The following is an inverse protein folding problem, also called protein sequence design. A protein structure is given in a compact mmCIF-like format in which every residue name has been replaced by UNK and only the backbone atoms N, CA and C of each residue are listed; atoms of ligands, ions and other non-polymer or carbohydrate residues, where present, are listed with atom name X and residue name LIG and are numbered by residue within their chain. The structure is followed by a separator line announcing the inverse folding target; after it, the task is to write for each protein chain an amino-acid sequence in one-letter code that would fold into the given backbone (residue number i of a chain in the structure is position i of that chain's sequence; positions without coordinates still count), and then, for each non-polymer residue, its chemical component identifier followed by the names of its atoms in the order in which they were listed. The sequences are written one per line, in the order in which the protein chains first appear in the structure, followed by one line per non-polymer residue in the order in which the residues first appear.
data_IF_550938789918
#
_entry.id   IF_550938789918
#
_cell.length_a   1.000
_cell.length_b   1.000
_cell.length_c   1.000
_cell.angle_alpha   90.00
_cell.angle_beta   90.00
_cell.angle_gamma   90.00
#
_symmetry.space_group_name_H-M   'P 1'
#
loop_
_entity.id
_entity.type
_entity.pdbx_description
1 polymer ?
#
# COMPACT_ATOMS: atom_id res chain seq x y z
N UNK A 1 1.20 -11.71 28.32
CA UNK A 1 3.17 -12.11 28.82
C UNK A 1 3.69 -10.79 28.39
N UNK A 2 4.55 -10.27 29.15
CA UNK A 2 5.43 -9.33 28.73
C UNK A 2 6.91 -9.37 28.12
N UNK A 3 7.16 -7.84 27.51
CA UNK A 3 8.02 -8.28 26.43
C UNK A 3 9.64 -8.79 27.56
N UNK A 4 9.59 -8.61 28.87
CA UNK A 4 10.82 -9.04 29.65
C UNK A 4 10.79 -10.82 29.65
N UNK A 5 9.23 -11.28 29.60
CA UNK A 5 9.20 -12.41 30.15
C UNK A 5 9.39 -13.18 28.67
N UNK A 6 8.97 -12.72 27.58
CA UNK A 6 9.35 -13.14 26.28
C UNK A 6 11.05 -13.05 26.09
N UNK A 7 11.44 -12.36 26.16
CA UNK A 7 13.34 -12.13 26.15
C UNK A 7 13.98 -13.67 27.17
N UNK A 8 13.36 -13.50 28.25
CA UNK A 8 13.99 -14.31 29.45
C UNK A 8 13.79 -15.71 28.48
N UNK A 9 12.61 -16.20 28.33
CA UNK A 9 12.01 -17.42 27.64
C UNK A 9 13.45 -17.62 26.51
N UNK A 10 13.59 -16.74 25.38
CA UNK A 10 14.57 -16.65 24.38
C UNK A 10 15.72 -17.19 24.34
N UNK A 11 16.30 -16.66 25.82
CA UNK A 11 17.19 -16.90 26.48
C UNK A 11 17.61 -18.48 26.92
N UNK A 12 16.25 -18.57 27.62
CA UNK A 12 16.44 -19.65 28.51
C UNK A 12 16.36 -21.11 27.40
N UNK A 13 15.80 -20.89 26.15
CA UNK A 13 15.52 -22.25 25.20
C UNK A 13 17.20 -22.13 23.96
N UNK A 14 17.93 -20.98 24.56
CA UNK A 14 19.35 -20.74 24.06
C UNK A 14 19.27 -20.43 22.75
N UNK A 15 18.31 -19.20 22.62
CA UNK A 15 18.72 -18.21 21.31
C UNK A 15 20.12 -17.45 21.79
N UNK A 16 20.91 -17.71 20.32
CA UNK A 16 22.04 -16.26 20.36
C UNK A 16 21.16 -14.21 20.67
N UNK A 17 22.37 -13.96 20.38
CA UNK A 17 22.65 -12.45 20.87
C UNK A 17 21.53 -11.93 19.82
N UNK A 18 21.76 -12.78 17.78
CA UNK A 18 21.73 -12.23 17.30
C UNK A 18 19.86 -11.94 16.93
N UNK A 19 19.20 -13.47 17.07
CA UNK A 19 18.02 -13.85 17.11
C UNK A 19 17.56 -13.00 17.72
N UNK A 20 17.93 -12.49 19.02
CA UNK A 20 17.00 -12.04 20.37
C UNK A 20 16.77 -10.16 19.75
N UNK A 21 18.37 -10.00 19.08
CA UNK A 21 17.96 -8.92 18.76
C UNK A 21 17.02 -8.88 17.45
N UNK A 22 16.86 -9.23 16.41
CA UNK A 22 16.00 -9.35 15.43
C UNK A 22 15.11 -9.51 15.97
N UNK A 23 13.97 -10.50 17.15
CA UNK A 23 12.95 -10.78 17.10
C UNK A 23 12.78 -9.37 18.22
N UNK A 24 13.58 -8.69 18.53
CA UNK A 24 13.22 -7.57 19.56
C UNK A 24 12.91 -6.04 17.93
N UNK A 25 13.81 -6.28 17.19
CA UNK A 25 13.80 -5.38 16.00
C UNK A 25 12.03 -5.33 15.56
N UNK A 26 11.95 -6.67 15.57
CA UNK A 26 10.32 -7.15 14.53
C UNK A 26 9.32 -6.68 15.25
N UNK A 27 10.00 -7.04 16.44
CA UNK A 27 8.59 -6.00 17.52
C UNK A 27 7.89 -4.81 17.77
N UNK A 28 9.01 -4.13 17.46
CA UNK A 28 9.37 -3.15 17.75
C UNK A 28 8.41 -1.98 16.76
N UNK A 29 8.97 -3.04 15.10
CA UNK A 29 8.16 -2.57 14.02
C UNK A 29 6.52 -3.00 13.76
N UNK A 30 6.82 -4.06 14.38
CA UNK A 30 5.02 -4.63 14.56
C UNK A 30 4.05 -4.12 15.26
N UNK A 31 4.48 -3.63 16.75
CA UNK A 31 3.64 -2.56 17.73
C UNK A 31 3.73 -1.42 16.91
N UNK A 32 4.56 -0.48 15.96
CA UNK A 32 4.20 0.61 15.29
C UNK A 32 3.19 0.29 14.58
N UNK A 33 3.06 -0.81 13.62
CA UNK A 33 2.39 -0.98 12.60
C UNK A 33 0.75 -0.94 13.26
N UNK A 34 0.68 -1.64 14.42
CA UNK A 34 -0.27 -2.31 15.40
C UNK A 34 -0.90 -0.36 15.86
N UNK A 35 -0.45 -0.22 16.40
CA UNK A 35 -0.53 1.40 17.17
C UNK A 35 -0.38 2.11 16.16
N UNK A 36 -0.45 2.03 14.83
CA UNK A 36 -1.15 2.66 13.65
C UNK A 36 -2.20 2.91 12.92
N UNK A 37 -2.32 1.66 12.69
CA UNK A 37 -3.68 1.14 12.05
C UNK A 37 -4.96 0.19 12.75
N UNK A 38 -4.11 -0.56 13.60
CA UNK A 38 -5.03 -1.77 14.40
C UNK A 38 -5.25 -1.62 15.83
N UNK A 39 -4.73 -0.44 16.45
CA UNK A 39 -5.06 -0.52 18.02
C UNK A 39 -6.42 -0.33 18.10
N UNK A 40 -7.27 -0.65 17.70
CA UNK A 40 -8.66 -0.64 18.36
C UNK A 40 -9.18 -2.47 17.84
N UNK A 41 -8.43 -2.99 16.82
CA UNK A 41 -8.36 -4.19 16.69
C UNK A 41 -7.88 -5.32 16.23
N UNK A 42 -6.32 -5.27 16.78
CA UNK A 42 -5.69 -5.92 16.96
C UNK A 42 -5.23 -6.20 18.50
N UNK A 43 -4.99 -7.26 18.55
CA UNK A 43 -4.24 -7.85 20.33
C UNK A 43 -2.86 -7.43 19.99
N UNK A 44 -2.48 -6.10 20.62
CA UNK A 44 -1.43 -5.49 21.35
C UNK A 44 -0.60 -6.35 21.72
N UNK A 45 -1.10 -6.71 22.79
CA UNK A 45 0.40 -8.07 23.76
C UNK A 45 0.11 -9.25 22.97
N UNK A 46 -0.81 -9.64 22.37
CA UNK A 46 -0.31 -10.95 21.13
C UNK A 46 0.34 -10.55 20.29
N UNK A 47 0.95 -9.55 19.62
CA UNK A 47 1.68 -9.21 18.40
C UNK A 47 2.86 -8.95 18.73
N UNK A 48 2.90 -8.50 20.60
CA UNK A 48 4.58 -8.21 20.96
C UNK A 48 5.14 -9.72 21.10
N UNK A 49 3.99 -10.30 21.89
CA UNK A 49 4.82 -11.82 22.39
C UNK A 49 5.03 -12.47 20.88
N UNK A 50 3.78 -12.50 19.93
CA UNK A 50 4.35 -13.33 19.14
C UNK A 50 5.52 -12.99 18.20
N UNK A 51 6.05 -11.98 17.99
CA UNK A 51 7.09 -10.71 17.24
C UNK A 51 8.20 -11.30 17.69
N UNK A 52 8.16 -11.29 19.31
CA UNK A 52 9.42 -11.72 20.08
C UNK A 52 9.84 -13.07 20.20
N UNK A 53 8.37 -14.27 19.86
CA UNK A 53 8.52 -15.82 20.08
C UNK A 53 8.83 -16.51 18.48
N UNK A 54 8.55 -15.81 17.06
CA UNK A 54 8.69 -15.85 16.40
C UNK A 54 9.29 -16.95 15.81
N UNK A 55 10.82 -16.51 15.85
CA UNK A 55 11.83 -17.34 15.75
C UNK A 55 12.65 -18.27 16.72
N UNK A 56 11.48 -18.62 18.04
CA UNK A 56 12.23 -19.33 18.96
C UNK A 56 12.69 -20.52 18.66
N UNK A 57 12.42 -20.84 17.61
CA UNK A 57 13.12 -22.28 17.17
C UNK A 57 14.43 -22.46 16.14
N UNK A 58 14.84 -21.42 16.09
CA UNK A 58 16.48 -20.53 15.95
C UNK A 58 17.72 -21.70 17.25
N UNK A 59 16.65 -21.65 18.40
CA UNK A 59 17.57 -22.20 19.28
C UNK A 59 18.21 -23.71 18.67
N UNK A 60 17.30 -23.87 18.03
CA UNK A 60 17.37 -25.71 17.88
C UNK A 60 18.43 -25.87 16.02
N UNK A 61 17.46 -25.06 14.83
CA UNK A 61 18.05 -25.09 13.77
C UNK A 61 18.00 -24.07 12.69
N UNK A 62 19.07 -23.85 11.79
CA UNK A 62 18.62 -22.86 10.82
C UNK A 62 18.01 -22.21 9.69
N UNK A 63 17.23 -23.94 9.64
CA UNK A 63 16.40 -24.40 8.34
C UNK A 63 15.26 -23.98 8.46
N UNK A 64 14.52 -24.03 7.36
CA UNK A 64 12.68 -23.58 7.28
C UNK A 64 12.14 -24.17 8.43
N UNK A 65 12.76 -25.05 8.59
CA UNK A 65 11.92 -26.21 9.80
C UNK A 65 11.82 -25.32 11.14
N UNK A 66 12.53 -24.66 11.00
CA UNK A 66 12.66 -23.42 12.83
C UNK A 66 11.04 -23.07 13.45
N UNK A 67 10.09 -22.82 12.44
CA UNK A 67 8.67 -22.15 12.15
C UNK A 67 8.24 -23.75 13.10
N UNK A 68 8.27 -24.90 12.75
CA UNK A 68 7.69 -26.18 13.05
C UNK A 68 8.29 -26.40 14.46
N UNK A 69 9.48 -26.81 14.44
CA UNK A 69 10.29 -26.58 15.80
C UNK A 69 9.76 -25.58 17.07
N UNK A 70 9.64 -24.78 16.81
CA UNK A 70 9.79 -23.29 17.62
C UNK A 70 7.59 -23.60 17.84
N UNK A 71 7.12 -24.18 17.21
CA UNK A 71 5.73 -24.31 17.82
C UNK A 71 5.72 -25.77 18.80
N UNK A 72 6.79 -26.58 18.75
CA UNK A 72 7.12 -27.45 19.66
C UNK A 72 7.61 -26.94 21.08
N UNK A 73 8.58 -26.82 20.78
CA UNK A 73 9.54 -25.78 22.07
C UNK A 73 8.04 -24.69 22.71
N UNK A 74 7.72 -24.07 21.88
CA UNK A 74 6.32 -23.10 22.93
C UNK A 74 5.01 -23.98 23.44
N UNK A 75 4.87 -25.39 22.37
CA UNK A 75 4.36 -26.16 23.23
C UNK A 75 3.98 -26.61 24.89
N UNK A 76 5.78 -27.22 24.56
CA UNK A 76 6.40 -27.65 25.84
C UNK A 76 6.14 -26.51 27.10
N UNK A 77 6.37 -25.34 26.53
CA UNK A 77 6.65 -23.75 27.52
C UNK A 77 5.57 -23.64 28.01
N UNK A 78 3.99 -24.09 27.17
CA UNK A 78 2.31 -23.76 27.94
C UNK A 78 2.33 -22.38 27.24
N UNK A 79 3.07 -22.05 26.12
CA UNK A 79 2.87 -20.84 25.65
C UNK A 79 0.99 -20.20 24.93
N UNK A 80 0.43 -19.50 24.47
CA UNK A 80 -0.84 -19.83 24.41
C UNK A 80 -1.20 -20.07 23.10
N UNK A 81 -2.04 -20.74 22.85
CA UNK A 81 -1.98 -21.44 21.22
C UNK A 81 -2.01 -20.37 19.93
N UNK A 82 -2.07 -18.64 20.36
CA UNK A 82 -2.26 -18.37 19.77
C UNK A 82 -0.94 -17.14 19.33
N UNK A 83 0.30 -17.44 19.99
CA UNK A 83 1.20 -17.20 19.82
C UNK A 83 2.22 -18.64 18.88
N UNK A 84 1.70 -20.15 19.23
CA UNK A 84 2.01 -20.88 18.41
C UNK A 84 1.73 -20.61 16.89
N UNK A 85 0.49 -20.24 16.41
CA UNK A 85 0.09 -19.80 14.89
C UNK A 85 1.27 -19.06 14.42
N UNK A 86 1.07 -17.85 15.27
CA UNK A 86 1.64 -17.05 14.73
C UNK A 86 3.55 -17.24 14.50
N UNK A 87 3.96 -18.45 15.11
CA UNK A 87 5.18 -18.79 14.77
C UNK A 87 5.31 -20.30 14.05
N UNK A 88 4.03 -20.41 13.83
CA UNK A 88 4.36 -21.57 12.50
C UNK A 88 4.02 -20.68 11.49
N UNK A 89 3.36 -19.39 11.26
CA UNK A 89 2.58 -19.42 9.92
C UNK A 89 3.46 -17.99 9.47
N UNK A 90 4.37 -17.19 10.45
CA UNK A 90 5.43 -16.51 10.23
C UNK A 90 6.26 -16.43 8.72
N UNK A 91 6.96 -17.65 8.56
CA UNK A 91 7.64 -17.37 7.32
C UNK A 91 7.20 -17.50 6.12
N UNK A 92 7.89 -16.87 5.18
CA UNK A 92 7.85 -16.15 3.73
C UNK A 92 6.63 -15.77 3.49
N UNK A 93 5.80 -15.00 4.50
CA UNK A 93 4.61 -14.74 4.20
C UNK A 93 3.59 -15.44 4.19
N UNK A 94 3.55 -16.40 4.19
CA UNK A 94 2.79 -17.75 4.47
C UNK A 94 3.57 -18.84 3.22
N UNK A 95 3.85 -19.90 3.76
CA UNK A 95 3.67 -21.03 2.24
C UNK A 95 2.19 -22.23 1.98
N UNK A 96 1.83 -22.17 1.13
CA UNK A 96 0.99 -23.19 0.59
C UNK A 96 1.34 -24.25 0.91
N UNK A 97 0.49 -25.34 1.25
CA UNK A 97 0.90 -26.64 1.51
C UNK A 97 1.30 -27.69 0.27
N UNK A 98 1.55 -27.06 -1.05
CA UNK A 98 2.42 -27.85 -1.86
C UNK A 98 3.62 -27.03 -1.74
N UNK A 99 3.95 -25.96 -1.46
CA UNK A 99 5.00 -25.44 -1.01
C UNK A 99 6.13 -25.89 0.57
N UNK A 100 5.20 -26.39 1.12
CA UNK A 100 5.73 -26.81 2.48
C UNK A 100 6.29 -28.04 2.30
N UNK A 101 5.31 -29.07 1.52
CA UNK A 101 5.55 -30.38 0.94
C UNK A 101 7.04 -30.56 0.27
N UNK A 102 7.21 -29.46 -0.90
CA UNK A 102 8.72 -29.04 -1.59
C UNK A 102 9.42 -29.34 -0.71
N UNK A 103 9.28 -28.12 0.54
CA UNK A 103 10.23 -27.83 1.19
C UNK A 103 10.76 -28.82 2.45
N UNK A 104 10.22 -30.08 2.33
CA UNK A 104 10.32 -31.05 3.43
C UNK A 104 9.55 -30.62 4.59
N UNK A 105 8.75 -29.67 4.18
CA UNK A 105 7.81 -29.36 6.07
C UNK A 105 6.17 -30.45 6.09
N UNK A 106 5.83 -30.86 7.25
CA UNK A 106 4.37 -31.16 7.28
C UNK A 106 3.20 -30.53 6.07
N UNK A 107 2.63 -31.35 5.59
CA UNK A 107 2.29 -30.90 4.17
C UNK A 107 0.85 -30.37 4.92
N UNK A 108 0.97 -28.95 4.87
CA UNK A 108 -0.68 -28.13 5.50
C UNK A 108 -0.17 -26.60 4.73
N UNK A 109 -1.26 -25.78 4.95
CA UNK A 109 -1.14 -24.61 4.61
C UNK A 109 -0.30 -23.85 5.98
N UNK A 110 0.60 -22.83 5.83
CA UNK A 110 1.38 -21.98 6.86
C UNK A 110 0.93 -20.43 6.89
N UNK A 111 -0.27 -20.13 5.89
CA UNK A 111 -0.61 -18.61 5.64
C UNK A 111 -1.28 -18.36 6.68
N UNK A 112 -0.60 -16.87 7.10
CA UNK A 112 -1.03 -15.83 8.02
C UNK A 112 -3.03 -15.73 7.86
N UNK A 113 -3.72 -15.79 8.97
CA UNK A 113 -4.48 -15.94 8.60
C UNK A 113 -5.65 -14.53 9.81
N UNK A 114 -5.14 -14.93 11.31
CA UNK A 114 -5.38 -13.49 12.11
C UNK A 114 -4.50 -11.84 11.60
N UNK A 115 -5.11 -10.71 12.15
CA UNK A 115 -4.64 -9.31 11.58
C UNK A 115 -3.07 -9.69 13.00
N UNK A 116 -2.99 -10.32 13.94
CA UNK A 116 -1.71 -10.21 14.73
C UNK A 116 -0.62 -11.20 14.06
N UNK A 117 -1.26 -12.31 13.40
CA UNK A 117 -0.33 -13.15 12.27
C UNK A 117 0.22 -12.09 11.58
N UNK A 118 -0.92 -11.71 10.40
CA UNK A 118 -0.06 -10.71 9.64
C UNK A 118 0.71 -9.71 9.79
N UNK A 119 0.67 -9.08 10.65
CA UNK A 119 1.32 -7.55 11.14
C UNK A 119 2.71 -8.46 11.55
N UNK A 120 2.78 -9.60 12.17
CA UNK A 120 4.00 -10.28 12.57
C UNK A 120 4.84 -10.78 11.74
N UNK A 121 4.32 -11.54 10.72
CA UNK A 121 4.59 -12.25 9.52
C UNK A 121 5.20 -11.17 8.57
N UNK A 122 4.14 -9.54 8.34
CA UNK A 122 4.69 -8.53 7.83
C UNK A 122 6.30 -7.91 8.17
N UNK A 123 5.85 -7.76 9.38
CA UNK A 123 7.08 -7.17 10.05
C UNK A 123 8.67 -7.76 9.70
N UNK A 124 8.29 -9.33 10.16
CA UNK A 124 9.38 -9.90 9.78
C UNK A 124 10.07 -9.87 8.49
N UNK A 125 9.32 -9.46 7.41
CA UNK A 125 9.91 -9.32 6.31
C UNK A 125 10.33 -8.18 5.86
N UNK A 126 10.19 -7.50 7.09
CA UNK A 126 10.67 -5.94 6.62
C UNK A 126 12.14 -5.52 7.54
N UNK A 127 12.33 -6.79 8.63
CA UNK A 127 13.57 -6.39 9.15
C UNK A 127 14.56 -7.66 8.37
N UNK A 128 15.94 -6.64 8.31
CA UNK A 128 16.77 -7.80 7.80
C UNK A 128 18.04 -7.79 8.71
N UNK A 129 18.42 -9.05 9.39
CA UNK A 129 19.07 -8.83 10.65
C UNK A 129 18.31 -7.81 11.88
N UNK A 130 18.92 -6.95 12.10
CA UNK A 130 18.49 -5.70 13.11
C UNK A 130 17.65 -4.58 12.00
N UNK A 131 18.11 -4.37 10.58
CA UNK A 131 17.89 -2.93 10.33
C UNK A 131 16.40 -3.35 9.13
N UNK A 132 15.86 -2.16 9.87
CA UNK A 132 14.66 -2.10 8.80
C UNK A 132 15.05 -1.79 7.32
N UNK A 133 14.07 -2.43 6.35
CA UNK A 133 14.47 -2.02 5.23
C UNK A 133 12.79 -1.65 4.54
N UNK A 134 12.74 -0.64 3.24
CA UNK A 134 11.58 -0.91 2.82
C UNK A 134 10.90 -2.09 1.85
N UNK A 135 9.47 -2.01 1.59
CA UNK A 135 9.18 -3.29 0.93
C UNK A 135 9.42 -3.62 -0.48
N UNK A 136 9.70 -2.50 -0.80
CA UNK A 136 10.22 -1.98 -2.50
C UNK A 136 11.71 -3.07 -2.19
N UNK A 137 12.45 -2.51 -1.17
CA UNK A 137 13.82 -2.99 -0.81
C UNK A 137 13.98 -4.77 -0.84
N UNK A 138 12.79 -5.41 0.01
CA UNK A 138 12.59 -6.66 0.02
C UNK A 138 12.16 -7.67 -0.79
N UNK A 139 11.14 -6.97 -1.90
CA UNK A 139 10.96 -7.57 -3.47
C UNK A 139 11.89 -7.45 -4.12
N UNK A 140 12.66 -6.65 -4.25
CA UNK A 140 13.92 -6.91 -4.98
C UNK A 140 15.03 -7.92 -4.40
N UNK A 141 15.11 -7.90 -3.39
CA UNK A 141 15.62 -8.85 -2.88
C UNK A 141 15.22 -10.55 -3.05
N UNK A 142 14.39 -10.49 -2.87
CA UNK A 142 13.62 -11.93 -3.46
C UNK A 142 13.05 -12.32 -4.60
N UNK A 143 13.13 -11.11 -5.59
CA UNK A 143 12.54 -12.02 -6.74
C UNK A 143 13.05 -12.74 -7.94
N UNK A 144 14.01 -12.42 -7.98
CA UNK A 144 15.28 -13.31 -8.31
C UNK A 144 15.13 -15.01 -7.98
N UNK A 145 14.57 -14.77 -6.28
CA UNK A 145 15.16 -16.24 -6.03
C UNK A 145 13.79 -17.45 -5.60
N UNK A 146 12.67 -16.33 -5.17
CA UNK A 146 10.91 -16.77 -5.13
C UNK A 146 10.28 -16.63 -6.32
N UNK A 147 8.99 -17.49 -6.38
CA UNK A 147 8.06 -17.93 -7.73
C UNK A 147 6.98 -16.38 -7.91
N UNK A 148 7.03 -16.42 -9.14
CA UNK A 148 5.65 -14.76 -8.94
C UNK A 148 4.53 -14.82 -7.84
N UNK A 149 3.92 -16.30 -7.67
CA UNK A 149 3.09 -16.48 -6.95
C UNK A 149 3.65 -16.16 -5.48
N UNK A 150 4.83 -16.44 -4.77
CA UNK A 150 5.46 -15.89 -3.49
C UNK A 150 5.15 -14.48 -3.26
N UNK A 151 6.18 -13.73 -4.72
CA UNK A 151 6.27 -12.26 -4.37
C UNK A 151 4.75 -11.76 -4.79
N UNK A 152 3.86 -12.48 -4.95
CA UNK A 152 1.61 -11.61 -5.29
C UNK A 152 1.67 -11.80 -3.85
N UNK A 153 2.40 -13.10 -3.18
CA UNK A 153 1.86 -13.35 -1.95
C UNK A 153 2.32 -12.10 -0.63
N UNK A 154 3.48 -12.07 -1.19
CA UNK A 154 4.23 -10.87 -0.29
C UNK A 154 3.44 -9.71 -0.61
N UNK A 155 3.01 -9.34 -1.45
CA UNK A 155 2.50 -7.96 -1.83
C UNK A 155 0.91 -7.68 -1.50
N UNK A 156 0.02 -8.96 -1.42
CA UNK A 156 -1.18 -8.75 -0.66
C UNK A 156 -1.29 -8.74 0.98
N UNK A 157 0.11 -9.77 1.60
CA UNK A 157 0.30 -9.20 3.01
C UNK A 157 0.37 -7.37 3.04
N UNK A 158 1.33 -7.50 2.30
CA UNK A 158 1.84 -5.91 2.98
C UNK A 158 0.72 -5.32 2.72
N UNK A 159 -0.09 -5.49 1.70
CA UNK A 159 -1.42 -4.68 1.49
C UNK A 159 -2.40 -4.61 2.45
N UNK A 160 -2.89 -6.11 3.07
CA UNK A 160 -3.35 -6.39 4.03
C UNK A 160 -3.03 -5.57 5.20
N UNK A 161 -2.13 -5.50 5.90
CA UNK A 161 -1.37 -4.95 6.65
C UNK A 161 -1.40 -3.67 7.07
N UNK A 162 -0.43 -2.94 6.09
CA UNK A 162 -0.53 -1.50 5.75
C UNK A 162 -1.90 -0.47 5.08
N UNK A 163 -2.46 -1.38 5.07
CA UNK A 163 -3.45 -0.79 3.66
C UNK A 163 -2.90 -0.06 2.38
N UNK A 164 -3.29 0.10 1.51
CA UNK A 164 -3.16 0.94 0.79
C UNK A 164 -3.09 2.87 1.16
N UNK A 165 -2.78 2.91 2.66
CA UNK A 165 -2.35 4.28 3.12
C UNK A 165 -1.36 4.79 1.82
N UNK A 166 -1.28 4.86 1.02
CA UNK A 166 -0.67 5.81 -0.06
C UNK A 166 -1.09 6.97 -0.12
N UNK A 167 -0.91 7.67 1.08
CA UNK A 167 -1.23 9.40 0.96
C UNK A 167 -0.74 9.91 -0.73
N UNK A 168 -1.55 10.53 -1.46
CA UNK A 168 -1.23 11.16 -2.35
C UNK A 168 -0.22 12.01 -2.17
N UNK A 169 0.55 12.19 -3.61
CA UNK A 169 1.41 13.02 -3.45
C UNK A 169 1.35 13.65 -4.57
N UNK A 170 0.54 14.73 -4.15
CA UNK A 170 -0.54 15.61 -5.61
C UNK A 170 0.39 17.17 -6.00
N UNK A 171 1.37 17.11 -7.36
CA UNK A 171 1.75 18.19 -7.72
C UNK A 171 1.07 18.80 -8.63
N UNK A 172 1.04 20.44 -8.69
CA UNK A 172 0.40 20.68 -9.77
C UNK A 172 1.05 22.32 -10.64
N UNK A 173 1.13 21.67 -11.85
CA UNK A 173 2.03 23.13 -12.78
C UNK A 173 1.63 22.78 -13.99
N UNK A 174 3.02 23.04 -14.91
CA UNK A 174 2.98 23.38 -16.21
C UNK A 174 3.51 21.82 -16.77
N UNK A 175 3.33 20.97 -17.95
CA UNK A 175 3.93 19.80 -18.47
C UNK A 175 3.79 20.46 -19.86
N UNK A 176 5.03 20.08 -20.75
CA UNK A 176 4.99 19.68 -21.81
C UNK A 176 4.68 18.31 -22.42
N UNK A 177 3.76 17.55 -23.01
CA UNK A 177 3.38 16.76 -23.92
C UNK A 177 3.94 16.60 -25.42
N UNK A 178 4.90 15.84 -25.91
CA UNK A 178 4.97 15.62 -26.72
C UNK A 178 5.04 14.90 -27.34
N UNK A 179 4.07 13.52 -26.95
CA UNK A 179 3.85 12.17 -27.33
C UNK A 179 2.90 11.37 -26.23
N UNK A 180 1.98 11.40 -26.14
CA UNK A 180 1.39 10.80 -24.81
C UNK A 180 1.48 9.21 -24.82
N UNK A 181 1.55 8.52 -26.10
CA UNK A 181 1.75 7.11 -25.59
C UNK A 181 3.14 6.90 -25.43
N UNK A 182 4.02 7.29 -25.72
CA UNK A 182 5.12 7.32 -25.25
C UNK A 182 5.63 7.51 -23.80
N UNK A 183 5.04 9.01 -23.63
CA UNK A 183 4.87 9.39 -22.62
C UNK A 183 4.08 8.19 -21.49
N UNK A 184 3.38 7.69 -21.30
CA UNK A 184 2.25 6.60 -20.91
C UNK A 184 2.55 5.35 -20.63
N UNK A 185 4.15 5.17 -21.76
CA UNK A 185 4.64 3.95 -21.45
C UNK A 185 6.20 4.39 -20.58
N UNK A 186 6.99 5.01 -20.38
CA UNK A 186 8.20 5.53 -19.86
C UNK A 186 7.30 5.48 -18.45
N UNK A 187 6.16 6.23 -17.82
CA UNK A 187 5.78 6.39 -16.94
C UNK A 187 5.12 5.16 -16.17
N UNK A 188 5.10 3.55 -17.50
CA UNK A 188 4.31 2.36 -16.19
C UNK A 188 6.15 1.93 -16.41
N UNK A 189 6.89 2.02 -16.87
CA UNK A 189 8.47 1.41 -16.92
C UNK A 189 8.30 1.67 -15.33
N UNK A 190 8.46 3.33 -15.38
CA UNK A 190 9.08 3.82 -13.54
C UNK A 190 8.18 3.69 -12.64
N UNK A 191 6.83 3.38 -12.96
CA UNK A 191 5.68 2.83 -12.05
C UNK A 191 5.85 1.46 -11.76
N UNK A 192 5.95 0.10 -12.35
CA UNK A 192 6.28 -1.08 -12.48
C UNK A 192 8.18 -0.70 -11.75
N UNK A 193 8.59 -0.31 -11.87
CA UNK A 193 10.40 -0.36 -11.34
C UNK A 193 10.38 0.09 -9.62
N UNK A 194 9.42 0.64 -9.56
CA UNK A 194 9.35 1.33 -8.12
C UNK A 194 7.42 1.01 -7.27
N UNK A 195 7.05 0.67 -7.99
CA UNK A 195 6.33 -0.09 -7.17
C UNK A 195 4.98 1.01 -6.97
N UNK A 196 4.67 2.14 -7.85
CA UNK A 196 4.21 3.21 -7.80
C UNK A 196 2.86 3.47 -8.39
N UNK A 197 1.57 3.98 -8.45
CA UNK A 197 1.35 4.66 -9.33
C UNK A 197 0.86 5.54 -9.48
N UNK A 198 1.04 6.12 -10.98
CA UNK A 198 1.69 7.44 -11.14
C UNK A 198 0.30 7.80 -12.28
N UNK A 199 -0.45 9.13 -11.78
CA UNK A 199 -1.48 9.18 -12.74
C UNK A 199 -1.24 11.04 -12.62
N UNK A 200 -1.56 11.36 -14.58
CA UNK A 200 -1.27 12.73 -14.90
C UNK A 200 -2.84 13.11 -15.45
N UNK A 201 -3.47 14.24 -15.20
CA UNK A 201 -4.75 14.58 -15.60
C UNK A 201 -4.64 16.01 -16.11
N UNK A 202 -5.20 16.63 -16.77
CA UNK A 202 -5.65 17.65 -17.52
C UNK A 202 -6.08 18.53 -16.01
N UNK A 203 -5.10 19.67 -15.89
CA UNK A 203 -5.61 20.62 -14.85
C UNK A 203 -6.76 21.20 -14.95
N UNK A 204 -7.31 21.66 -15.91
CA UNK A 204 -8.47 22.19 -16.47
C UNK A 204 -9.90 21.62 -16.24
N UNK A 205 -9.60 20.40 -15.83
CA UNK A 205 -10.73 19.30 -15.49
C UNK A 205 -10.58 19.19 -14.38
N UNK A 206 -10.19 19.28 -13.56
CA UNK A 206 -9.89 19.11 -11.95
C UNK A 206 -9.76 20.89 -10.95
N UNK A 207 -11.20 20.31 -9.98
CA UNK A 207 -11.10 21.77 -9.23
C UNK A 207 -10.26 21.88 -7.66
N UNK A 208 -9.54 21.02 -7.84
CA UNK A 208 -8.54 21.64 -6.71
C UNK A 208 -7.85 20.64 -6.18
N UNK A 209 -6.64 19.95 -5.65
CA UNK A 209 -6.09 19.19 -5.11
C UNK A 209 -6.95 18.54 -3.74
N UNK A 210 -7.72 19.09 -3.31
CA UNK A 210 -8.70 18.25 -2.40
C UNK A 210 -10.02 17.70 -3.71
N UNK A 211 -10.27 17.92 -4.51
CA UNK A 211 -10.99 16.89 -5.91
C UNK A 211 -10.21 15.69 -5.93
N UNK A 212 -9.07 15.76 -6.10
CA UNK A 212 -7.88 14.83 -6.59
C UNK A 212 -7.76 14.07 -5.53
N UNK A 213 -7.32 14.37 -3.95
CA UNK A 213 -7.65 13.60 -2.79
C UNK A 213 -9.03 13.12 -2.50
N UNK A 214 -9.49 13.16 -2.66
CA UNK A 214 -11.16 12.57 -2.96
C UNK A 214 -11.20 11.92 -3.98
N UNK A 215 -11.06 11.47 -4.86
CA UNK A 215 -11.10 10.56 -5.50
C UNK A 215 -10.15 9.78 -5.62
N UNK A 216 -8.71 10.01 -5.04
CA UNK A 216 -7.98 9.17 -4.75
C UNK A 216 -8.11 7.96 -3.51
N UNK A 217 -9.08 8.61 -2.39
CA UNK A 217 -9.00 7.71 -1.25
C UNK A 217 -10.38 6.98 -1.42
N UNK A 218 -11.51 7.58 -2.47
CA UNK A 218 -12.60 6.89 -2.92
C UNK A 218 -12.52 5.55 -3.54
N UNK A 219 -10.87 5.57 -4.79
CA UNK A 219 -10.55 4.72 -5.42
C UNK A 219 -9.83 3.57 -4.92
N UNK A 220 -9.16 3.50 -3.89
CA UNK A 220 -8.36 3.44 -2.83
C UNK A 220 -9.31 2.68 -2.19
N UNK A 221 -10.37 2.77 -1.64
CA UNK A 221 -11.60 2.55 -0.76
C UNK A 221 -12.24 1.44 -1.49
N UNK A 222 -12.80 1.81 -2.79
CA UNK A 222 -13.59 0.51 -3.45
C UNK A 222 -12.98 -0.35 -4.10
N UNK A 223 -11.45 -0.35 -4.57
CA UNK A 223 -10.57 -1.07 -4.92
C UNK A 223 -10.42 -2.36 -3.49
N UNK A 224 -10.11 -2.11 -2.39
CA UNK A 224 -10.12 -2.64 -1.05
C UNK A 224 -11.43 -3.14 -0.68
N UNK A 225 -12.41 -2.62 -0.79
CA UNK A 225 -13.64 -3.38 -0.68
C UNK A 225 -14.52 -4.21 -1.45
N UNK A 226 -13.52 -4.40 -3.03
CA UNK A 226 -13.30 -4.89 -3.93
C UNK A 226 -14.78 -4.90 -5.00
N UNK A 227 -15.45 -3.35 -4.46
CA UNK A 227 -16.25 -3.21 -5.35
C UNK A 227 -16.05 -1.94 -6.88
N UNK A 228 -14.73 -2.05 -6.89
CA UNK A 228 -14.32 -1.30 -7.87
C UNK A 228 -14.84 -1.72 -9.01
N UNK A 229 -14.93 -0.17 -10.30
CA UNK A 229 -15.82 -0.80 -11.37
C UNK A 229 -14.33 -1.10 -12.13
N UNK A 230 -13.14 -0.43 -12.39
CA UNK A 230 -12.13 -0.73 -13.10
C UNK A 230 -11.44 -1.77 -12.63
N UNK A 231 -9.92 -2.29 -13.49
CA UNK A 231 -9.31 -3.73 -12.88
C UNK A 231 -7.91 -2.74 -12.41
N UNK A 232 -7.33 -1.65 -12.31
CA UNK A 232 -6.03 -1.16 -11.53
C UNK A 232 -6.72 0.12 -11.21
N UNK A 233 -5.95 0.42 -10.15
CA UNK A 233 -6.12 1.75 -9.48
C UNK A 233 -5.96 3.09 -9.96
N UNK A 234 -5.09 3.04 -10.97
CA UNK A 234 -5.33 4.07 -12.22
C UNK A 234 -6.25 4.53 -12.58
N UNK A 235 -7.15 3.28 -13.27
CA UNK A 235 -8.24 3.57 -14.21
C UNK A 235 -9.18 3.83 -12.84
N UNK A 236 -9.77 3.73 -11.92
CA UNK A 236 -10.74 3.33 -10.90
C UNK A 236 -9.81 5.09 -10.14
N UNK A 237 -9.21 5.52 -10.29
CA UNK A 237 -8.51 7.34 -9.96
C UNK A 237 -9.51 8.18 -11.11
N UNK A 238 -9.49 8.02 -12.51
CA UNK A 238 -10.06 8.31 -13.39
C UNK A 238 -11.33 8.31 -13.62
N UNK A 239 -12.18 7.75 -13.10
CA UNK A 239 -13.69 7.13 -12.92
C UNK A 239 -13.96 8.34 -11.94
N UNK A 240 -13.53 7.99 -10.43
CA UNK A 240 -13.95 9.02 -9.97
C UNK A 240 -13.56 10.56 -9.74
N UNK A 241 -12.61 10.90 -10.06
CA UNK A 241 -12.00 12.52 -10.72
C UNK A 241 -13.22 13.03 -11.65
N UNK A 242 -13.27 12.13 -12.39
CA UNK A 242 -14.53 12.48 -13.93
C UNK A 242 -16.02 12.50 -13.49
N UNK A 243 -16.14 11.64 -12.11
CA UNK A 243 -17.82 11.71 -11.98
C UNK A 243 -18.45 10.81 -12.35
N UNK A 244 -17.69 10.16 -13.48
CA UNK A 244 -18.70 8.96 -14.45
C UNK A 244 -17.94 7.36 -14.27
N UNK A 245 -18.97 6.75 -14.38
CA UNK A 245 -18.80 5.32 -14.80
C UNK A 245 -18.47 4.71 -16.00
N UNK A 246 -18.26 5.21 -16.99
CA UNK A 246 -18.23 5.58 -18.18
C UNK A 246 -16.67 5.82 -17.87
N UNK A 247 -15.57 4.33 -18.90
CA UNK A 247 -14.35 4.34 -18.95
C UNK A 247 -14.01 5.60 -20.54
N UNK A 248 -14.54 5.70 -21.05
CA UNK A 248 -13.80 6.61 -21.90
C UNK A 248 -14.54 8.12 -21.88
N UNK A 249 -15.28 8.43 -21.17
CA UNK A 249 -15.83 9.69 -20.56
C UNK A 249 -14.30 9.80 -19.49
N UNK A 250 -14.20 8.86 -18.58
CA UNK A 250 -13.03 9.30 -18.04
C UNK A 250 -12.09 9.64 -18.47
N UNK A 251 -11.83 8.77 -19.57
CA UNK A 251 -10.02 8.84 -20.53
C UNK A 251 -10.12 10.57 -21.06
N UNK A 252 -11.32 10.93 -20.98
CA UNK A 252 -11.26 12.79 -21.49
C UNK A 252 -10.35 13.69 -20.25
N UNK A 253 -10.59 13.63 -19.03
CA UNK A 253 -10.03 14.25 -17.87
C UNK A 253 -8.15 13.89 -18.16
N UNK A 254 -7.46 12.95 -18.86
CA UNK A 254 -6.57 12.70 -19.42
C UNK A 254 -5.56 13.76 -19.83
N UNK A 255 -4.19 13.73 -19.61
CA UNK A 255 -3.96 14.95 -20.63
C UNK A 255 -3.29 14.70 -22.48
N UNK A 256 -3.05 15.51 -23.06
CA UNK A 256 -3.31 15.89 -24.55
C UNK A 256 -1.50 16.22 -24.96
N UNK A 257 -1.50 15.77 -25.95
CA UNK A 257 -0.29 16.43 -26.43
C UNK A 257 -0.40 18.23 -26.72
N UNK A 258 0.86 18.51 -26.32
CA UNK A 258 1.10 19.92 -26.17
C UNK A 258 1.67 21.08 -24.76
N UNK A 259 1.78 21.96 -24.64
CA UNK A 259 1.89 22.29 -23.37
C UNK A 259 0.04 22.88 -22.50
N UNK A 260 0.30 22.55 -20.99
CA UNK A 260 -0.68 22.46 -20.52
C UNK A 260 -0.94 22.73 -19.17
N UNK A 261 -1.85 23.24 -18.28
CA UNK A 261 -2.25 22.58 -16.61
C UNK A 261 -2.09 20.97 -16.80
N UNK A 262 -1.42 20.51 -15.43
CA UNK A 262 -2.03 19.13 -15.57
C UNK A 262 -1.52 18.97 -13.58
N UNK A 263 -1.97 18.18 -13.04
CA UNK A 263 -2.40 17.15 -12.22
C UNK A 263 -1.61 16.18 -12.12
N UNK A 264 -0.20 16.07 -11.33
CA UNK A 264 0.45 14.84 -11.56
C UNK A 264 0.49 14.40 -10.07
N UNK A 265 -0.26 12.91 -9.72
CA UNK A 265 -0.48 12.33 -8.60
C UNK A 265 0.23 10.92 -8.83
N UNK A 266 1.10 11.00 -7.10
CA UNK A 266 2.01 9.70 -7.03
C UNK A 266 1.28 9.15 -5.89
N UNK A 267 1.42 7.73 -6.22
CA UNK A 267 0.80 7.06 -4.63
C UNK A 267 1.76 5.76 -4.58
N UNK A 268 2.06 5.89 -3.66
CA UNK A 268 2.86 4.44 -3.47
C UNK A 268 3.94 4.85 -2.04
N UNK A 269 4.48 3.94 -1.63
CA UNK A 269 5.38 3.74 -0.53
C UNK A 269 6.94 4.29 -0.77
N UNK A 270 6.84 5.76 -0.05
CA UNK A 270 8.48 6.63 0.42
C UNK A 270 8.77 7.06 -0.93
N UNK A 271 7.83 7.68 -1.74
CA UNK A 271 8.68 8.18 -3.11
C UNK A 271 9.73 8.90 -2.85
N UNK A 272 11.20 8.46 -3.33
CA UNK A 272 12.60 8.97 -3.56
C UNK A 272 12.38 9.92 -4.04
N UNK A 273 13.34 10.65 -3.75
CA UNK A 273 13.52 12.63 -3.97
C UNK A 273 14.27 11.95 -5.37
N UNK A 274 14.63 10.81 -5.91
CA UNK A 274 15.71 10.81 -7.61
C UNK A 274 14.04 10.65 -8.28
N UNK A 275 13.54 9.51 -8.05
CA UNK A 275 12.31 9.12 -8.56
C UNK A 275 11.22 10.37 -9.54
N UNK A 276 11.27 11.39 -8.66
CA UNK A 276 10.38 12.54 -8.35
C UNK A 276 11.17 13.18 -9.57
N UNK A 277 11.95 13.91 -9.44
CA UNK A 277 12.99 14.55 -10.44
C UNK A 277 13.08 14.14 -11.74
N UNK A 278 13.81 12.50 -11.70
CA UNK A 278 12.85 11.84 -13.05
C UNK A 278 11.48 12.33 -13.69
N UNK A 279 10.46 12.05 -13.01
CA UNK A 279 9.21 12.43 -13.35
C UNK A 279 9.19 13.55 -13.70
N UNK A 280 9.41 14.45 -13.32
CA UNK A 280 9.69 16.23 -13.52
C UNK A 280 10.25 16.38 -14.97
N UNK A 281 11.32 15.67 -14.86
CA UNK A 281 12.15 15.57 -16.08
C UNK A 281 11.28 15.37 -17.44
N UNK A 282 10.72 14.14 -16.92
CA UNK A 282 10.11 13.48 -18.53
C UNK A 282 8.86 14.72 -18.53
N UNK A 283 8.31 15.11 -18.03
CA UNK A 283 7.16 16.11 -17.98
C UNK A 283 7.15 17.19 -18.65
N UNK A 284 8.59 17.57 -18.45
CA UNK A 284 9.58 19.20 -18.63
C UNK A 284 8.43 20.30 -17.61
N UNK A 285 8.26 19.60 -16.33
CA UNK A 285 7.25 19.96 -15.10
C UNK A 285 7.86 20.96 -14.91
N UNK A 286 6.93 22.70 -14.90
CA UNK A 286 6.95 23.26 -14.07
C UNK A 286 5.91 23.49 -13.21
N UNK A 287 6.72 23.65 -11.69
CA UNK A 287 5.34 23.71 -10.44
C UNK A 287 5.03 24.50 -10.15
N UNK A 288 3.61 25.07 -10.34
CA UNK A 288 2.86 26.32 -10.35
C UNK A 288 1.78 26.16 -9.43
N UNK A 289 1.37 26.88 -8.80
CA UNK A 289 0.20 26.45 -7.78
C UNK A 289 -1.30 27.08 -8.05
N UNK A 290 -1.52 26.92 -8.88
CA UNK A 290 -3.11 27.45 -9.45
C UNK A 290 -4.27 27.20 -9.07
N UNK A 291 -4.18 25.67 -7.73
CA UNK A 291 -5.41 25.24 -7.12
C UNK A 291 -6.38 26.47 -6.57
N UNK A 292 -5.90 27.24 -6.53
CA UNK A 292 -7.45 28.89 -6.12
C UNK A 292 -7.54 29.32 -7.45
N UNK A 293 -7.30 28.80 -8.30
CA UNK A 293 -7.85 30.01 -9.55
C UNK A 293 -8.88 29.86 -10.10
N UNK A 294 -10.13 31.03 -10.48
CA UNK A 294 -11.21 30.21 -11.10
C UNK A 294 -10.79 30.30 -12.54
N UNK A 295 -10.00 29.96 -12.71
CA UNK A 295 -9.91 30.11 -14.20
C UNK A 295 -10.04 28.91 -15.51
N UNK A 296 -10.52 28.08 -14.70
CA UNK A 296 -11.04 26.57 -15.16
C UNK A 296 -11.94 26.73 -14.83
N UNK A 297 -13.39 27.39 -14.14
CA UNK A 297 -15.04 27.39 -13.99
C UNK A 297 -15.22 27.13 -14.93
N UNK A 298 -15.30 27.49 -15.97
CA UNK A 298 -16.67 27.19 -17.53
C UNK A 298 -15.71 25.89 -17.80
N UNK A 299 -15.14 25.26 -17.95
CA UNK A 299 -14.78 23.87 -18.30
C UNK A 299 -15.21 22.78 -17.26
N UNK A 300 -14.86 23.23 -16.32
CA UNK A 300 -15.26 22.46 -14.92
C UNK A 300 -16.92 22.32 -14.92
N UNK A 301 -17.05 23.52 -14.95
CA UNK A 301 -18.94 23.13 -15.21
C UNK A 301 -19.29 22.73 -16.78
N UNK A 302 -19.01 22.82 -17.76
CA UNK A 302 -19.33 21.97 -18.83
C UNK A 302 -19.13 21.11 -18.88
N UNK A 303 -17.80 20.12 -18.56
CA UNK A 303 -17.63 19.21 -18.20
C UNK A 303 -18.45 17.67 -17.31
N UNK A 304 -18.63 18.52 -15.73
CA UNK A 304 -19.50 17.60 -14.74
C UNK A 304 -20.89 18.35 -14.70
N UNK A 305 -21.48 18.68 -16.18
CA UNK A 305 -22.72 19.23 -16.24
C UNK A 305 -23.00 20.34 -15.08
N UNK A 306 -22.58 20.87 -14.49
CA UNK A 306 -23.00 21.84 -13.12
C UNK A 306 -23.67 23.04 -14.13
N UNK A 307 -24.78 23.65 -14.03
CA UNK A 307 -25.59 24.71 -14.26
C UNK A 307 -24.87 26.03 -13.38
N UNK A 308 -25.58 27.55 -14.38
CA UNK A 308 -24.97 28.67 -13.30
C UNK A 308 -26.08 29.01 -12.33
N UNK A 309 -27.21 28.32 -12.46
CA UNK A 309 -28.40 27.78 -11.90
C UNK A 309 -28.09 27.35 -10.70
N UNK A 310 -27.44 26.03 -10.62
CA UNK A 310 -27.20 25.01 -9.24
C UNK A 310 -25.52 25.86 -8.91
N UNK A 311 -24.35 26.20 -9.13
CA UNK A 311 -23.92 26.88 -8.97
C UNK A 311 -24.53 28.19 -8.06
N UNK A 312 -25.04 28.65 -8.61
CA UNK A 312 -25.88 30.51 -7.65
C UNK A 312 -26.75 30.04 -6.45
N UNK A 313 -27.03 28.77 -6.57
CA UNK A 313 -27.57 28.11 -5.27
C UNK A 313 -26.49 27.67 -4.40
N UNK A 314 -25.65 27.04 -4.69
CA UNK A 314 -24.42 26.44 -3.82
C UNK A 314 -23.77 27.39 -2.84
N UNK A 315 -23.82 28.64 -4.09
CA UNK A 315 -22.65 29.88 -3.57
C UNK A 315 -21.49 29.66 -4.85
N UNK A 316 -20.71 30.80 -4.95
CA UNK A 316 -20.13 30.72 -6.58
C UNK A 316 -18.75 30.61 -5.83
N UNK A 317 -18.42 30.27 -4.65
CA UNK A 317 -16.92 29.71 -4.35
C UNK A 317 -17.14 28.00 -3.67
N UNK A 318 -18.65 27.26 -4.04
CA UNK A 318 -18.83 25.93 -3.79
C UNK A 318 -18.76 24.96 -5.25
N UNK A 319 -18.09 25.59 -5.74
CA UNK A 319 -17.58 24.98 -7.34
C UNK A 319 -16.81 23.38 -7.09
N UNK A 320 -15.58 23.93 -6.21
CA UNK A 320 -14.78 22.62 -5.57
C UNK A 320 -15.96 21.32 -5.02
N UNK A 321 -17.06 21.99 -4.47
CA UNK A 321 -17.76 20.64 -3.64
C UNK A 321 -18.82 20.59 -4.34
N UNK A 322 -19.23 21.09 -5.29
CA UNK A 322 -20.05 20.54 -6.49
C UNK A 322 -19.21 19.45 -7.47
N UNK A 323 -18.19 19.66 -7.32
CA UNK A 323 -17.42 18.51 -8.23
C UNK A 323 -17.07 17.69 -7.79
N UNK A 324 -16.74 17.75 -6.11
CA UNK A 324 -16.04 16.23 -5.48
C UNK A 324 -17.53 15.47 -5.37
N UNK A 325 -18.50 15.82 -5.10
CA UNK A 325 -20.07 15.36 -5.24
C UNK A 325 -20.58 14.41 -6.35
N UNK A 326 -20.10 14.94 -7.63
CA UNK A 326 -20.08 13.97 -8.80
C UNK A 326 -19.52 13.09 -8.75
N UNK A 327 -17.79 13.09 -8.12
CA UNK A 327 -17.17 11.62 -7.40
C UNK A 327 -18.09 10.88 -6.64
N UNK A 328 -18.40 11.38 -5.52
CA UNK A 328 -18.90 10.97 -4.59
C UNK A 328 -20.22 9.77 -5.15
N UNK A 329 -21.11 10.35 -6.11
CA UNK A 329 -22.32 10.17 -6.59
C UNK A 329 -22.09 9.20 -7.33
N UNK A 330 -20.57 8.34 -7.79
CA UNK A 330 -20.57 7.03 -8.20
C UNK A 330 -20.63 5.85 -7.62
N UNK A 331 -20.54 5.99 -6.39
CA UNK A 331 -21.09 4.70 -5.01
C UNK A 331 -22.57 4.37 -5.42
N UNK A 332 -23.08 5.65 -5.75
CA UNK A 332 -24.63 5.65 -5.00
C UNK A 332 -25.27 5.21 -6.71
N UNK A 333 -24.68 5.34 -7.25
CA UNK A 333 -25.39 5.12 -9.00
C UNK A 333 -25.14 3.41 -9.75
N UNK A 334 -25.33 2.91 -8.58
CA UNK A 334 -24.79 1.48 -9.28
C UNK A 334 -25.92 0.79 -10.13
#
# INVERSE_FOLDING_TARGET
MNRAECIEILRQTGCNSDVIAHSIAVADLALEICDIRWKDLADRELVEAGALLHDIGRSKTQQIDHAVIGVEIGRELGLDPRILLIIERHIGAGITQDEAEALGLPAKDYLPETIEEKIVAHADNLVDDTTRITFHERIKQVEERLTEAHVNRMIKLHNEVCGRRFEPEIFCGYAKINDVKQLMKEIADIAQKHSLVIQIVDGDLVAGKEHVRSAVFKAIRSMDAGEAIASSLSLEILLYLAGTRNISKALEIGVKEGEGRVYLIIIGDEVGKDVKEEIFELLHFKEDDFSRSCENKEQLMAFFGITEEELGVAGEDKLEMLVIERGALLEVLK
#
